data_IF_063906976913
#
_entry.id   IF_063906976913
#
_cell.length_a   1.000
_cell.length_b   1.000
_cell.length_c   1.000
_cell.angle_alpha   90.00
_cell.angle_beta   90.00
_cell.angle_gamma   90.00
#
_symmetry.space_group_name_H-M   'P 1'
#
loop_
_entity.id
_entity.type
_entity.pdbx_description
1 polymer ?
#
# COMPACT_ATOMS: atom_id res chain seq x y z
N UNK A 1 -2.66 15.45 0.57
CA UNK A 1 -2.69 15.87 1.82
C UNK A 1 -2.10 17.56 1.69
N UNK A 2 -1.34 18.16 1.22
CA UNK A 2 -1.26 20.12 1.35
C UNK A 2 -3.08 20.42 1.40
N UNK A 3 -3.64 20.12 0.51
CA UNK A 3 -4.98 20.66 1.05
C UNK A 3 -5.78 20.39 2.26
N UNK A 4 -5.65 18.93 2.82
CA UNK A 4 -6.14 18.88 3.69
C UNK A 4 -5.07 18.91 4.99
N UNK A 5 -4.11 20.03 4.98
CA UNK A 5 -3.56 20.46 5.98
C UNK A 5 -2.45 20.04 6.18
N UNK A 6 -1.81 19.03 5.66
CA UNK A 6 -0.50 18.10 6.05
C UNK A 6 0.59 19.09 5.54
N UNK A 7 1.93 18.33 6.03
CA UNK A 7 2.71 19.26 5.21
C UNK A 7 3.78 17.96 4.58
N UNK A 8 3.67 17.38 3.06
CA UNK A 8 4.39 16.62 2.63
C UNK A 8 5.18 17.03 2.37
N UNK A 9 6.40 15.75 2.55
CA UNK A 9 7.71 15.98 2.37
C UNK A 9 8.00 13.99 0.82
N UNK A 10 8.59 15.13 0.06
CA UNK A 10 8.69 14.53 -1.34
C UNK A 10 9.97 13.60 -1.24
N UNK A 11 9.92 12.34 -1.17
CA UNK A 11 11.19 11.36 -1.19
C UNK A 11 11.50 10.80 -2.82
N UNK A 12 12.64 10.60 -3.00
CA UNK A 12 13.20 9.81 -4.50
C UNK A 12 13.90 8.86 -4.33
N UNK A 13 13.79 7.61 -4.46
CA UNK A 13 14.85 6.25 -4.17
C UNK A 13 15.87 6.87 -5.26
N UNK A 14 16.87 6.70 -5.13
CA UNK A 14 18.04 6.81 -6.41
C UNK A 14 18.18 5.03 -6.52
N UNK A 15 18.75 5.03 -8.16
CA UNK A 15 18.93 3.44 -7.79
C UNK A 15 19.93 2.87 -8.97
N UNK A 16 21.23 4.03 -8.85
CA UNK A 16 22.20 3.94 -10.21
C UNK A 16 22.89 3.29 -9.74
N UNK A 17 23.54 3.77 -8.60
CA UNK A 17 24.70 3.25 -7.98
C UNK A 17 24.44 2.53 -6.56
N UNK A 18 25.28 1.50 -6.18
CA UNK A 18 25.36 1.40 -4.79
C UNK A 18 25.40 2.14 -3.77
N UNK A 19 25.72 3.44 -4.10
CA UNK A 19 26.16 4.32 -3.13
C UNK A 19 24.37 5.05 -3.12
N UNK A 20 24.23 5.04 -4.45
CA UNK A 20 22.49 5.92 -4.40
C UNK A 20 21.57 5.21 -3.88
N UNK A 21 22.17 3.91 -3.81
CA UNK A 21 20.80 2.75 -2.97
C UNK A 21 20.91 3.10 -1.50
N UNK A 22 22.49 2.86 -0.47
CA UNK A 22 22.35 2.86 0.54
C UNK A 22 22.54 4.73 1.16
N UNK A 23 22.50 5.75 0.06
CA UNK A 23 22.28 7.12 0.64
C UNK A 23 20.73 7.41 0.40
N UNK A 24 19.94 6.66 -0.34
CA UNK A 24 18.30 6.98 -0.80
C UNK A 24 17.64 6.04 0.96
N UNK A 25 18.27 4.94 1.22
CA UNK A 25 17.72 3.97 1.93
C UNK A 25 17.86 4.53 3.55
N UNK A 26 18.79 5.40 4.06
CA UNK A 26 19.29 6.27 5.07
C UNK A 26 18.16 7.99 5.16
N UNK A 27 18.28 8.24 3.80
CA UNK A 27 17.39 9.10 3.56
C UNK A 27 15.64 8.60 3.63
N UNK A 28 15.23 7.89 3.58
CA UNK A 28 14.15 7.36 3.90
C UNK A 28 13.79 7.25 4.97
N UNK A 29 14.77 6.66 5.77
CA UNK A 29 14.65 6.13 7.45
C UNK A 29 14.63 7.47 7.94
N UNK A 30 15.55 8.08 7.83
CA UNK A 30 14.86 9.42 8.80
C UNK A 30 13.95 10.23 8.42
N UNK A 31 13.05 10.03 7.33
CA UNK A 31 11.95 10.92 6.95
C UNK A 31 11.03 10.40 7.70
N UNK A 32 10.59 8.75 7.46
CA UNK A 32 9.72 7.98 8.05
C UNK A 32 9.82 8.56 9.59
N UNK A 33 11.06 8.22 10.30
CA UNK A 33 11.10 8.34 11.56
C UNK A 33 11.07 9.93 12.48
N UNK A 34 10.96 11.21 11.29
CA UNK A 34 9.92 12.25 11.66
C UNK A 34 8.25 11.73 11.18
N UNK A 35 8.04 11.68 9.83
CA UNK A 35 6.93 11.29 9.83
C UNK A 35 5.54 10.63 10.79
N UNK A 36 4.31 11.18 10.43
CA UNK A 36 3.20 10.37 10.86
C UNK A 36 2.74 9.98 9.98
N UNK A 37 2.70 10.03 8.50
CA UNK A 37 1.82 8.98 7.65
C UNK A 37 2.93 8.89 6.44
N UNK A 38 2.77 7.74 6.00
CA UNK A 38 3.70 6.87 5.05
C UNK A 38 2.43 7.04 3.88
N UNK A 39 3.08 7.63 2.95
CA UNK A 39 2.35 7.56 1.15
C UNK A 39 2.95 6.38 0.09
N UNK A 40 2.08 5.44 0.23
CA UNK A 40 3.25 5.03 -1.05
C UNK A 40 1.87 5.13 -2.29
N UNK A 41 2.90 6.18 -3.76
CA UNK A 41 2.05 6.61 -4.82
C UNK A 41 1.66 5.56 -5.47
N UNK A 42 0.42 5.93 -6.62
CA UNK A 42 0.04 5.23 -7.65
C UNK A 42 1.09 5.64 -8.83
N UNK A 43 1.33 4.61 -9.86
CA UNK A 43 1.79 5.24 -11.07
C UNK A 43 2.77 3.62 -11.37
N UNK A 44 3.21 3.98 -12.46
CA UNK A 44 4.55 2.30 -13.07
C UNK A 44 5.68 2.47 -12.66
N UNK A 45 5.96 1.77 -12.09
CA UNK A 45 7.36 1.88 -11.39
C UNK A 45 8.27 1.01 -12.30
N UNK A 46 9.36 1.26 -12.46
CA UNK A 46 10.21 1.11 -13.65
C UNK A 46 10.61 -0.55 -13.13
N UNK A 47 10.75 -1.79 -13.93
CA UNK A 47 11.20 -3.17 -13.48
C UNK A 47 9.77 -3.51 -13.05
N UNK A 48 7.81 -3.11 -12.83
CA UNK A 48 7.38 -4.02 -12.20
C UNK A 48 7.01 -5.17 -13.23
N UNK A 49 6.87 -4.48 -14.21
CA UNK A 49 6.60 -5.92 -15.69
C UNK A 49 8.01 -6.53 -16.03
N UNK A 50 7.71 -7.84 -16.52
CA UNK A 50 6.18 -8.78 -16.31
C UNK A 50 5.84 -9.52 -15.17
N UNK A 51 6.83 -9.20 -14.11
CA UNK A 51 6.54 -10.00 -12.83
C UNK A 51 4.96 -9.44 -11.67
N UNK A 52 4.91 -8.31 -12.38
CA UNK A 52 3.63 -7.60 -11.34
C UNK A 52 3.88 -6.50 -10.89
N UNK A 53 3.31 -6.02 -10.46
CA UNK A 53 3.14 -4.24 -10.15
C UNK A 53 3.80 -4.25 -8.76
N UNK A 54 4.13 -2.78 -7.97
CA UNK A 54 4.56 -2.39 -6.81
C UNK A 54 6.19 -3.35 -6.45
N UNK A 55 6.62 -4.11 -7.31
CA UNK A 55 8.31 -4.85 -7.18
C UNK A 55 9.27 -3.98 -6.65
N UNK A 56 9.34 -3.00 -7.37
CA UNK A 56 10.55 -1.76 -6.79
C UNK A 56 10.46 -1.16 -4.98
N UNK A 57 8.89 -1.03 -4.65
CA UNK A 57 8.84 -0.39 -3.60
C UNK A 57 8.70 -1.63 -2.82
N UNK A 58 8.34 -3.17 -2.98
CA UNK A 58 8.13 -4.29 -2.40
C UNK A 58 9.81 -4.37 -1.41
N UNK A 59 10.70 -4.31 -2.92
CA UNK A 59 12.46 -4.65 -2.96
C UNK A 59 12.88 -3.71 -2.01
N UNK A 60 12.83 -2.77 -1.95
CA UNK A 60 13.05 -1.58 -1.05
C UNK A 60 12.79 -1.25 0.27
N UNK A 61 11.37 -1.77 0.84
CA UNK A 61 11.33 -1.68 1.83
C UNK A 61 11.34 -2.92 2.51
N UNK A 62 11.98 -3.97 1.96
CA UNK A 62 12.11 -5.41 2.53
C UNK A 62 13.79 -5.03 3.58
N UNK A 63 14.46 -3.58 2.96
CA UNK A 63 15.66 -3.78 3.48
C UNK A 63 15.13 -3.50 5.19
N UNK A 64 16.09 -3.76 5.96
CA UNK A 64 16.30 -4.01 7.34
C UNK A 64 15.67 -2.85 7.85
N UNK A 65 16.73 -1.95 7.55
CA UNK A 65 16.47 -0.16 8.24
C UNK A 65 15.25 0.39 8.12
N UNK A 66 14.74 0.00 6.74
CA UNK A 66 13.27 0.44 6.32
C UNK A 66 11.87 -0.17 6.74
N UNK A 67 12.32 -1.64 7.31
CA UNK A 67 11.42 -2.33 7.66
C UNK A 67 11.05 -1.50 9.08
N UNK A 68 12.26 -1.79 9.79
CA UNK A 68 12.14 -1.56 11.52
C UNK A 68 11.77 0.48 11.64
N UNK A 69 11.93 1.15 10.53
CA UNK A 69 11.41 2.34 10.82
C UNK A 69 9.97 2.77 10.59
N UNK A 70 9.36 1.79 9.64
CA UNK A 70 8.40 1.19 9.37
C UNK A 70 7.28 0.94 10.46
N UNK A 71 7.67 -0.49 10.83
CA UNK A 71 7.40 -1.18 12.04
C UNK A 71 7.31 0.34 13.44
N UNK A 72 8.12 0.92 13.58
CA UNK A 72 8.26 2.09 14.70
C UNK A 72 7.07 3.03 14.60
N UNK A 73 6.73 2.99 13.14
CA UNK A 73 5.53 4.42 12.80
C UNK A 73 4.39 3.81 12.97
N UNK A 74 4.31 2.65 12.91
CA UNK A 74 2.97 1.99 12.74
C UNK A 74 2.76 1.26 13.98
N UNK A 75 3.40 1.17 14.87
CA UNK A 75 3.41 -0.03 15.94
C UNK A 75 3.85 0.88 17.47
N UNK A 76 4.71 1.65 17.39
CA UNK A 76 5.48 2.45 18.26
C UNK A 76 4.91 4.01 18.74
N UNK A 77 4.49 4.69 17.34
CA UNK A 77 4.24 6.12 17.49
C UNK A 77 2.66 6.48 16.91
N UNK A 78 2.35 5.56 16.60
CA UNK A 78 0.52 5.43 16.16
C UNK A 78 0.40 5.85 14.65
N UNK A 79 1.41 5.91 13.89
CA UNK A 79 1.36 6.48 12.41
C UNK A 79 0.80 5.68 11.54
N UNK A 80 0.32 6.20 10.10
CA UNK A 80 -0.57 5.34 9.32
C UNK A 80 0.16 5.41 8.04
N UNK A 81 -0.19 4.55 7.31
CA UNK A 81 0.25 4.39 5.61
C UNK A 81 -1.09 4.71 4.82
N UNK A 82 -0.88 4.80 3.77
CA UNK A 82 -1.73 4.87 2.31
C UNK A 82 -1.19 4.37 1.21
N UNK A 83 -1.70 3.72 1.16
CA UNK A 83 -1.31 3.08 -0.19
C UNK A 83 -2.16 3.30 -2.10
N UNK A 84 -2.03 3.92 -2.86
CA UNK A 84 -2.84 4.43 -3.90
C UNK A 84 -2.35 3.57 -4.95
N UNK A 85 -3.21 2.77 -5.90
CA UNK A 85 -3.23 2.07 -6.67
C UNK A 85 -1.99 1.58 -6.60
N UNK A 86 -0.54 1.36 -7.59
CA UNK A 86 0.51 0.92 -7.52
C UNK A 86 1.03 0.71 -5.92
N UNK A 87 0.81 1.92 -5.01
CA UNK A 87 1.24 1.99 -3.58
C UNK A 87 0.24 1.27 -2.71
N UNK A 88 -1.14 0.36 -3.61
CA UNK A 88 -2.10 -0.44 -2.60
C UNK A 88 -1.34 -1.65 -2.86
N UNK A 89 -0.69 -1.77 -4.10
CA UNK A 89 -0.78 -3.19 -4.69
C UNK A 89 0.98 -3.17 -3.37
N UNK A 90 1.71 -2.27 -2.96
CA UNK A 90 3.11 -2.44 -2.49
C UNK A 90 2.70 -2.81 -1.17
N UNK A 91 1.54 -2.09 -0.80
CA UNK A 91 0.87 -2.47 1.11
C UNK A 91 0.73 -3.90 0.55
N UNK A 92 0.07 -4.56 -0.30
CA UNK A 92 -0.51 -5.85 -0.02
C UNK A 92 0.78 -6.89 -0.24
N UNK A 93 1.88 -6.31 -1.22
CA UNK A 93 3.31 -7.14 -1.46
C UNK A 93 4.04 -6.97 -0.09
N UNK A 94 4.32 -6.11 0.79
CA UNK A 94 4.71 -5.90 1.69
C UNK A 94 4.26 -6.71 2.97
N UNK A 95 2.93 -7.04 2.87
CA UNK A 95 2.42 -7.46 4.17
C UNK A 95 1.76 -6.70 5.06
N UNK A 96 1.83 -5.17 4.56
CA UNK A 96 1.36 -3.73 5.59
C UNK A 96 -0.14 -4.54 5.34
N UNK A 97 -0.94 -4.47 4.12
CA UNK A 97 -2.27 -5.07 4.79
C UNK A 97 -2.76 -6.69 3.90
N UNK A 98 -3.09 -7.52 4.71
CA UNK A 98 -4.21 -7.43 5.95
C UNK A 98 -3.23 -7.28 7.13
N UNK A 99 -1.66 -7.38 7.33
CA UNK A 99 -0.96 -8.07 8.74
C UNK A 99 -0.85 -6.75 9.01
N UNK A 100 -0.52 -5.09 8.92
CA UNK A 100 -0.04 -4.32 9.54
C UNK A 100 1.44 -4.44 10.15
N UNK A 101 2.15 -4.98 9.13
CA UNK A 101 3.58 -5.48 9.37
C UNK A 101 4.33 -5.64 7.82
N UNK A 102 5.70 -4.97 7.57
CA UNK A 102 6.29 -5.82 6.55
C UNK A 102 6.68 -7.07 7.14
N UNK A 103 6.54 -8.18 6.24
CA UNK A 103 6.61 -9.51 6.02
C UNK A 103 6.71 -10.22 5.25
N UNK A 104 7.61 -11.07 4.86
CA UNK A 104 7.52 -12.42 4.01
C UNK A 104 6.39 -12.99 3.53
N UNK A 105 5.33 -12.96 2.46
CA UNK A 105 4.18 -13.12 1.96
C UNK A 105 4.13 -15.18 1.86
N UNK A 106 3.48 -15.66 2.28
CA UNK A 106 3.34 -17.47 1.79
C UNK A 106 2.28 -17.28 0.41
N UNK A 107 2.19 -18.56 -0.07
CA UNK A 107 1.65 -18.96 -1.71
C UNK A 107 -0.18 -18.45 -1.01
N UNK A 108 -0.20 -18.45 0.04
CA UNK A 108 -2.03 -18.58 0.15
C UNK A 108 -2.53 -17.03 0.65
N UNK A 109 -1.07 -16.20 0.78
CA UNK A 109 -1.46 -14.96 1.13
C UNK A 109 -2.80 -13.83 0.45
N UNK A 110 -3.40 -13.04 0.28
CA UNK A 110 -4.05 -11.75 -0.15
C UNK A 110 -2.88 -11.61 -1.21
N UNK A 111 -3.43 -11.35 -2.20
CA UNK A 111 -2.57 -10.61 -3.81
C UNK A 111 -3.60 -10.13 -4.59
N UNK A 112 -2.72 -9.03 -5.24
CA UNK A 112 -3.99 -8.50 -6.09
C UNK A 112 -2.77 -8.97 -7.51
N UNK A 113 -3.70 -9.22 -8.70
CA UNK A 113 -3.23 -9.96 -10.15
C UNK A 113 -4.14 -9.26 -11.06
N UNK A 114 -3.74 -9.66 -12.79
CA UNK A 114 -3.87 -9.52 -13.72
C UNK A 114 -5.70 -9.79 -13.75
N UNK A 115 -6.39 -8.93 -14.54
CA UNK A 115 -7.81 -8.82 -14.79
C UNK A 115 -8.01 -9.62 -15.83
N UNK A 116 -8.98 -10.57 -14.99
CA UNK A 116 -9.49 -11.90 -15.81
C UNK A 116 -9.59 -11.85 -16.96
N UNK A 117 -9.71 -10.58 -17.55
CA UNK A 117 -10.77 -9.97 -19.41
C UNK A 117 -8.79 -9.66 -19.65
N UNK A 118 -7.64 -9.79 -19.38
CA UNK A 118 -6.77 -9.75 -19.90
C UNK A 118 -6.21 -8.40 -20.57
N UNK A 119 -7.13 -7.70 -20.02
CA UNK A 119 -6.96 -5.86 -20.38
C UNK A 119 -7.15 -5.13 -19.06
N UNK A 120 -6.24 -3.66 -19.45
CA UNK A 120 -7.25 -2.47 -18.71
C UNK A 120 -8.49 -2.32 -18.41
N UNK A 121 -9.18 -2.05 -17.38
CA UNK A 121 -10.35 -1.53 -17.22
C UNK A 121 -10.49 -0.07 -16.49
N UNK A 122 -11.06 0.68 -17.29
CA UNK A 122 -11.33 2.22 -16.72
C UNK A 122 -12.80 2.32 -16.67
N UNK A 123 -13.11 2.79 -15.91
CA UNK A 123 -14.80 3.12 -15.82
C UNK A 123 -15.21 3.51 -14.04
N UNK A 124 -16.10 4.25 -14.01
CA UNK A 124 -16.47 4.22 -12.42
C UNK A 124 -16.90 3.46 -11.72
N UNK A 125 -16.97 3.27 -10.54
CA UNK A 125 -17.61 1.94 -9.75
C UNK A 125 -18.24 2.60 -8.36
N UNK A 126 -18.92 2.11 -8.03
CA UNK A 126 -19.13 2.40 -6.78
C UNK A 126 -19.02 1.27 -5.57
N UNK A 127 -18.55 1.96 -4.68
CA UNK A 127 -18.05 1.30 -3.70
C UNK A 127 -18.85 1.46 -2.29
N UNK A 128 -19.25 0.56 -1.58
CA UNK A 128 -20.11 1.12 0.31
C UNK A 128 -18.89 0.96 1.23
N UNK A 129 -19.47 1.88 1.80
CA UNK A 129 -18.77 1.90 3.23
C UNK A 129 -19.30 0.76 4.06
N UNK A 130 -18.71 -0.81 4.43
CA UNK A 130 -18.95 -1.38 5.56
C UNK A 130 -18.44 -1.40 6.71
N UNK A 131 -17.40 -1.06 6.80
CA UNK A 131 -16.68 -0.95 8.31
C UNK A 131 -15.90 0.31 7.85
N UNK A 132 -15.60 1.27 9.39
CA UNK A 132 -15.05 2.30 9.18
C UNK A 132 -13.96 2.17 10.23
N UNK A 133 -13.44 1.19 10.51
CA UNK A 133 -12.57 0.36 11.37
C UNK A 133 -11.38 1.07 11.07
N UNK A 134 -10.63 1.47 9.58
CA UNK A 134 -9.26 2.51 9.40
C UNK A 134 -9.84 3.47 10.20
N UNK A 135 -8.71 4.27 10.47
CA UNK A 135 -8.23 5.92 11.18
C UNK A 135 -8.77 6.50 9.76
N UNK A 136 -8.73 6.34 8.24
CA UNK A 136 -8.70 6.44 7.10
C UNK A 136 -10.08 6.74 6.62
N UNK A 137 -10.79 6.05 7.05
CA UNK A 137 -12.97 6.12 7.03
C UNK A 137 -13.50 6.73 8.26
N UNK A 138 -12.81 6.71 9.15
CA UNK A 138 -13.29 7.19 10.77
C UNK A 138 -14.32 8.55 10.73
N UNK A 139 -14.84 9.19 9.68
CA UNK A 139 -15.37 10.38 8.94
C UNK A 139 -16.40 9.90 8.67
N UNK A 140 -16.60 8.37 7.92
CA UNK A 140 -17.23 8.11 6.90
C UNK A 140 -18.76 7.02 7.42
N UNK A 141 -19.47 7.22 7.01
CA UNK A 141 -21.10 7.27 7.39
C UNK A 141 -21.13 5.27 6.91
N UNK A 142 -21.33 4.67 7.64
CA UNK A 142 -21.82 2.85 7.63
C UNK A 142 -22.84 2.87 6.32
N UNK A 143 -22.79 2.28 5.65
CA UNK A 143 -24.00 2.15 4.46
C UNK A 143 -23.73 2.56 3.44
N UNK A 144 -22.96 3.98 3.67
CA UNK A 144 -23.01 5.38 2.65
C UNK A 144 -22.21 4.82 1.22
N UNK A 145 -22.53 4.54 0.06
CA UNK A 145 -22.05 4.62 -0.80
C UNK A 145 -21.39 5.95 -1.96
N UNK A 146 -20.25 5.67 -2.45
CA UNK A 146 -19.03 6.94 -3.30
C UNK A 146 -18.97 5.78 -4.56
N UNK A 147 -19.16 7.09 -5.62
CA UNK A 147 -18.64 6.88 -7.30
C UNK A 147 -17.71 6.94 -6.94
N UNK A 148 -16.56 6.15 -7.50
CA UNK A 148 -14.76 6.16 -7.40
C UNK A 148 -14.47 5.38 -9.09
N UNK A 149 -13.60 6.26 -9.47
CA UNK A 149 -13.19 5.96 -10.97
C UNK A 149 -12.23 4.62 -10.97
N UNK A 150 -12.09 3.40 -11.19
CA UNK A 150 -11.53 2.30 -11.17
C UNK A 150 -10.72 2.65 -12.66
N UNK A 151 -9.31 2.16 -12.00
CA UNK A 151 -8.40 2.65 -13.67
C UNK A 151 -7.37 1.40 -13.22
N UNK A 152 -6.98 0.00 -13.83
CA UNK A 152 -6.06 -1.15 -13.57
C UNK A 152 -6.18 -1.97 -14.55
N UNK A 153 -5.03 -2.72 -14.83
CA UNK A 153 -4.81 -4.09 -15.59
C UNK A 153 -4.60 -4.86 -14.14
N UNK A 154 -3.99 -5.19 -13.06
CA UNK A 154 -4.19 -5.74 -12.11
C UNK A 154 -4.40 -5.33 -11.18
N UNK A 155 -5.42 -4.78 -11.01
CA UNK A 155 -6.38 -4.37 -9.79
C UNK A 155 -7.34 -5.77 -9.01
N UNK A 156 -7.07 -6.73 -9.93
CA UNK A 156 -8.27 -8.03 -9.53
C UNK A 156 -7.47 -8.61 -7.92
N UNK A 157 -8.07 -8.31 -6.88
CA UNK A 157 -8.19 -9.26 -5.64
C UNK A 157 -8.12 -10.17 -5.26
N UNK A 158 -7.31 -11.23 -5.08
CA UNK A 158 -7.39 -12.91 -5.14
C UNK A 158 -7.20 -13.24 -3.72
N UNK A 159 -8.06 -14.02 -2.93
CA UNK A 159 -7.37 -14.74 -1.24
C UNK A 159 -8.08 -16.08 -1.31
N UNK A 160 -7.73 -16.97 -0.68
CA UNK A 160 -8.64 -18.20 -0.38
C UNK A 160 -10.20 -18.33 0.36
N UNK A 161 -11.13 -18.84 0.43
CA UNK A 161 -11.91 -18.45 0.98
C UNK A 161 -11.93 -17.88 2.42
N UNK A 162 -11.34 -18.83 3.18
CA UNK A 162 -10.84 -18.43 4.67
C UNK A 162 -10.28 -17.05 5.03
N UNK A 163 -9.52 -16.88 3.64
CA UNK A 163 -8.74 -15.30 4.02
C UNK A 163 -9.87 -14.04 4.09
N UNK A 164 -10.77 -14.45 2.80
CA UNK A 164 -11.97 -13.52 2.64
C UNK A 164 -13.04 -13.32 3.85
N UNK A 165 -12.97 -14.42 4.88
CA UNK A 165 -14.17 -14.83 5.61
C UNK A 165 -13.55 -13.82 6.82
N UNK A 166 -12.32 -14.15 6.97
CA UNK A 166 -11.28 -13.22 8.34
C UNK A 166 -10.43 -11.61 7.84
N UNK A 167 -11.29 -11.58 6.61
CA UNK A 167 -11.12 -10.21 6.20
C UNK A 167 -12.74 -9.17 6.79
N UNK A 168 -13.40 -9.86 6.57
CA UNK A 168 -15.04 -9.31 6.64
C UNK A 168 -14.81 -9.24 8.12
N UNK A 169 -15.07 -10.86 9.15
CA UNK A 169 -15.41 -10.74 10.03
C UNK A 169 -13.70 -9.32 11.16
N UNK A 170 -12.92 -9.14 10.41
CA UNK A 170 -12.46 -7.88 11.14
C UNK A 170 -12.71 -7.11 11.04
N UNK A 171 -13.25 -6.48 9.93
CA UNK A 171 -13.61 -5.27 9.61
C UNK A 171 -12.73 -4.61 8.67
N UNK A 172 -11.87 -5.20 8.04
CA UNK A 172 -10.83 -5.00 7.04
C UNK A 172 -11.48 -4.74 5.86
N UNK A 173 -12.47 -4.85 5.56
CA UNK A 173 -13.09 -4.82 4.28
C UNK A 173 -14.41 -3.90 4.37
#
# INVERSE_FOLDING_TARGET
>A
FQRAGADPIVKVFKNLTAADIRDSVDEFVSAIEQAQIVMFPGGFSAGDEPEGSAKFFATAFRNDKMTEAVHKLLQERDGLALGICNGFQALIKLGLVPHGEIRMQDAEAPTLTYNTINRHVSKMVYTKVVSNKSPWLAGAELGKTYCNPASHGEGRFVAPQEWRDRLFANGQV
#
